data_IF_609657326278
#
_entry.id   IF_609657326278
#
_cell.length_a   1.000
_cell.length_b   1.000
_cell.length_c   1.000
_cell.angle_alpha   90.00
_cell.angle_beta   90.00
_cell.angle_gamma   90.00
#
_symmetry.space_group_name_H-M   'P 1'
#
loop_
_entity.id
_entity.type
_entity.pdbx_description
1 polymer ?
#
# COMPACT_ATOMS: atom_id res chain seq x y z
N UNK A 1 2.40 17.49 11.66
CA UNK A 1 2.57 16.25 11.73
C UNK A 1 4.07 15.71 10.92
N UNK A 2 5.33 15.65 11.40
CA UNK A 2 6.26 14.80 10.76
C UNK A 2 6.16 12.91 10.15
N UNK A 3 5.28 12.91 9.41
CA UNK A 3 5.17 11.36 8.94
C UNK A 3 6.49 10.69 8.31
N UNK A 4 7.30 11.78 7.47
CA UNK A 4 8.52 11.32 7.10
C UNK A 4 9.27 10.98 8.61
N UNK A 5 9.40 12.05 9.65
CA UNK A 5 10.41 11.52 10.65
C UNK A 5 9.73 10.21 11.53
N UNK A 6 8.24 10.29 11.74
CA UNK A 6 8.02 8.94 12.64
C UNK A 6 8.25 7.59 11.54
N UNK A 7 8.30 7.39 10.41
CA UNK A 7 8.52 6.44 10.18
C UNK A 7 9.72 6.25 9.90
N UNK A 8 10.62 7.25 9.41
CA UNK A 8 12.47 6.94 10.10
C UNK A 8 13.14 6.51 11.05
N UNK A 9 11.82 7.10 12.20
CA UNK A 9 12.47 6.72 13.87
C UNK A 9 12.14 4.95 13.96
N UNK A 10 11.28 4.82 13.31
CA UNK A 10 11.56 2.96 13.34
C UNK A 10 12.13 2.04 13.64
N UNK A 11 12.39 1.24 14.73
CA UNK A 11 13.29 0.21 14.36
C UNK A 11 12.95 -0.97 14.56
N UNK A 12 13.17 -2.04 14.04
CA UNK A 12 13.01 -3.12 14.13
C UNK A 12 14.33 -3.93 14.23
N UNK A 13 14.41 -5.15 15.47
CA UNK A 13 15.30 -5.80 16.10
C UNK A 13 15.46 -7.25 14.99
N UNK A 14 16.56 -7.67 15.12
CA UNK A 14 16.87 -9.19 14.21
C UNK A 14 15.75 -9.63 14.25
N UNK A 15 15.57 -10.60 13.73
CA UNK A 15 14.21 -11.44 13.82
C UNK A 15 12.82 -11.40 14.61
N UNK A 16 12.41 -10.30 14.36
CA UNK A 16 11.41 -9.08 14.51
C UNK A 16 10.09 -10.21 13.69
N UNK A 17 8.72 -10.48 14.66
CA UNK A 17 7.56 -11.10 14.13
C UNK A 17 6.80 -10.23 13.60
N UNK A 18 5.86 -10.99 12.74
CA UNK A 18 5.00 -10.05 11.56
C UNK A 18 3.92 -9.31 13.02
N UNK A 19 3.68 -9.78 14.13
CA UNK A 19 3.15 -9.85 15.00
C UNK A 19 3.37 -8.37 15.67
N UNK A 20 5.05 -8.11 16.15
CA UNK A 20 5.31 -7.01 16.20
C UNK A 20 5.74 -6.22 15.37
N UNK A 21 5.90 -6.12 14.14
CA UNK A 21 5.63 -5.36 13.57
C UNK A 21 4.36 -4.55 13.12
N UNK A 22 2.94 -5.40 13.05
CA UNK A 22 1.63 -4.87 13.23
C UNK A 22 1.47 -3.84 14.28
N UNK A 23 2.08 -3.98 15.49
CA UNK A 23 2.02 -3.46 16.59
C UNK A 23 2.30 -1.93 16.87
N UNK A 24 3.80 -2.18 15.55
CA UNK A 24 4.53 -0.93 15.74
C UNK A 24 3.97 0.23 14.86
N UNK A 25 3.43 -0.38 13.79
CA UNK A 25 2.69 0.35 12.98
C UNK A 25 1.03 0.75 13.33
N UNK A 26 0.45 0.05 14.39
CA UNK A 26 -0.49 0.33 15.00
C UNK A 26 -0.54 1.26 15.63
N UNK A 27 0.50 1.32 16.37
CA UNK A 27 1.24 2.69 17.69
C UNK A 27 1.29 4.17 16.83
N UNK A 28 2.28 4.03 15.51
CA UNK A 28 2.28 4.79 14.63
C UNK A 28 1.08 5.17 13.81
N UNK A 29 0.17 4.41 13.67
CA UNK A 29 -0.83 5.02 13.47
C UNK A 29 -1.78 5.68 14.54
N UNK A 30 -1.76 5.29 15.85
CA UNK A 30 -2.29 6.00 16.89
C UNK A 30 -1.89 6.93 17.26
N UNK A 31 -0.76 7.47 17.07
CA UNK A 31 0.19 8.58 17.42
C UNK A 31 -0.23 9.46 16.41
N UNK A 32 0.09 9.49 14.75
CA UNK A 32 -0.56 10.07 13.95
C UNK A 32 -2.19 10.69 13.65
N UNK A 33 -2.88 9.58 14.39
CA UNK A 33 -4.09 10.21 14.16
C UNK A 33 -5.03 10.69 15.50
N UNK A 34 -3.98 10.85 16.48
CA UNK A 34 -4.35 10.88 17.79
C UNK A 34 -5.43 12.36 18.05
N UNK A 35 -6.54 12.29 17.94
CA UNK A 35 -7.49 13.51 17.91
C UNK A 35 -7.89 14.01 16.74
N UNK A 36 -7.02 13.22 15.51
CA UNK A 36 -7.58 13.87 14.55
C UNK A 36 -8.47 12.95 13.38
N UNK A 37 -8.83 12.15 13.95
CA UNK A 37 -9.92 11.19 13.02
C UNK A 37 -10.75 11.64 12.29
N UNK A 38 -11.72 12.59 13.27
CA UNK A 38 -12.77 13.03 12.76
C UNK A 38 -12.30 14.84 11.81
N UNK A 39 -11.29 15.11 12.23
CA UNK A 39 -10.82 16.32 11.30
C UNK A 39 -10.60 15.87 10.05
N UNK A 40 -9.52 14.15 10.18
CA UNK A 40 -9.59 13.67 8.66
C UNK A 40 -10.70 13.42 7.51
N UNK A 41 -11.50 13.04 8.24
CA UNK A 41 -13.15 12.53 7.45
C UNK A 41 -14.04 13.39 7.55
N UNK A 42 -14.18 14.63 8.22
CA UNK A 42 -15.13 15.59 7.64
C UNK A 42 -14.05 16.99 7.35
N UNK A 43 -12.94 16.85 6.53
CA UNK A 43 -11.91 17.43 5.70
C UNK A 43 -13.22 17.70 4.61
N UNK A 44 -13.22 19.02 4.32
CA UNK A 44 -14.26 20.02 3.17
C UNK A 44 -13.45 20.08 1.71
N UNK A 45 -12.11 19.50 1.31
CA UNK A 45 -11.52 19.32 0.35
C UNK A 45 -11.14 18.52 -0.30
N UNK A 46 -11.01 17.11 0.60
CA UNK A 46 -10.09 15.67 0.08
C UNK A 46 -11.37 14.68 0.71
N UNK A 47 -11.11 13.86 -0.03
CA UNK A 47 -11.72 12.63 0.08
C UNK A 47 -11.13 11.25 0.54
N UNK A 48 -11.14 10.40 1.37
CA UNK A 48 -10.24 9.38 1.48
C UNK A 48 -10.34 8.52 0.84
N UNK A 49 -10.10 7.30 0.48
CA UNK A 49 -10.02 6.38 -0.45
C UNK A 49 -8.93 5.28 -0.04
N UNK A 50 -9.60 4.28 0.52
CA UNK A 50 -8.49 3.42 0.74
C UNK A 50 -8.59 2.02 0.16
N UNK A 51 -7.53 0.96 -0.25
CA UNK A 51 -7.95 0.19 -1.06
C UNK A 51 -7.39 -0.84 -0.49
N UNK A 52 -8.07 -2.01 0.04
CA UNK A 52 -7.68 -3.52 0.70
C UNK A 52 -7.87 -4.77 -0.13
N UNK A 53 -7.81 -5.88 0.41
CA UNK A 53 -8.17 -6.79 0.09
C UNK A 53 -8.31 -7.77 0.81
N UNK A 54 -9.59 -8.80 0.80
CA UNK A 54 -9.87 -9.60 1.77
C UNK A 54 -9.02 -10.63 0.81
N UNK A 55 -8.61 -11.63 1.77
CA UNK A 55 -7.76 -12.79 1.39
C UNK A 55 -8.20 -14.20 1.99
N UNK A 56 -7.91 -14.95 1.07
CA UNK A 56 -8.71 -16.50 1.36
C UNK A 56 -8.20 -17.38 0.89
N UNK A 57 -8.55 -18.84 1.65
CA UNK A 57 -7.91 -20.00 1.78
C UNK A 57 -6.67 -19.81 2.49
N UNK A 58 -5.49 -20.28 2.40
CA UNK A 58 -4.21 -20.17 2.79
C UNK A 58 -3.56 -18.86 3.15
N UNK A 59 -3.97 -17.65 2.28
CA UNK A 59 -3.84 -16.42 2.17
C UNK A 59 -4.56 -15.63 3.38
N UNK A 60 -5.26 -15.71 4.02
CA UNK A 60 -6.27 -15.72 5.33
C UNK A 60 -5.64 -15.85 6.73
N UNK A 61 -4.23 -16.92 6.52
CA UNK A 61 -3.57 -17.45 7.73
C UNK A 61 -2.64 -16.49 7.76
N UNK A 62 -1.94 -16.58 9.11
CA UNK A 62 -0.72 -15.40 9.36
C UNK A 62 0.37 -16.85 9.77
N UNK A 63 -0.06 -17.85 9.65
CA UNK A 63 1.36 -18.70 9.67
C UNK A 63 2.39 -18.79 8.80
N UNK A 64 3.40 -18.54 9.06
CA UNK A 64 4.39 -18.46 7.68
C UNK A 64 4.14 -19.47 6.45
N UNK A 65 4.62 -21.10 6.84
CA UNK A 65 4.30 -22.06 6.39
C UNK A 65 3.03 -22.17 5.13
N UNK A 66 2.00 -21.58 5.83
CA UNK A 66 0.63 -22.07 4.84
C UNK A 66 0.63 -20.37 4.29
N UNK A 67 0.86 -19.26 4.78
CA UNK A 67 1.09 -18.21 3.95
C UNK A 67 1.94 -18.27 2.73
N UNK A 68 2.94 -18.99 2.85
CA UNK A 68 4.36 -18.78 2.17
C UNK A 68 3.45 -20.11 1.05
N UNK A 69 2.95 -21.05 1.17
CA UNK A 69 2.68 -22.10 -0.25
C UNK A 69 0.81 -21.21 -0.42
N UNK A 70 0.44 -20.28 0.11
CA UNK A 70 -0.88 -19.20 -0.32
C UNK A 70 0.03 -18.64 -1.58
N UNK A 71 0.42 -18.33 -0.75
CA UNK A 71 1.56 -17.16 -1.82
C UNK A 71 2.32 -17.66 -3.39
N UNK A 72 2.51 -18.96 -2.83
CA UNK A 72 3.13 -19.84 -4.58
C UNK A 72 2.25 -20.04 -5.14
N UNK A 73 0.56 -20.36 -4.73
CA UNK A 73 -0.11 -20.48 -5.30
C UNK A 73 -0.73 -19.08 -6.47
N UNK A 74 -0.48 -17.99 -5.69
CA UNK A 74 -0.84 -16.48 -6.55
C UNK A 74 -0.01 -16.90 -7.13
N UNK A 75 1.20 -16.45 -7.03
CA UNK A 75 2.58 -16.75 -8.31
C UNK A 75 2.21 -17.33 -9.34
N UNK A 76 1.91 -18.48 -9.34
CA UNK A 76 1.57 -19.97 -10.38
C UNK A 76 0.01 -19.36 -10.84
N UNK A 77 -0.82 -19.04 -10.39
CA UNK A 77 -1.92 -18.52 -11.16
C UNK A 77 -1.68 -17.50 -11.83
N UNK A 78 -1.19 -16.10 -11.26
CA UNK A 78 -0.94 -14.45 -11.73
C UNK A 78 0.30 -15.53 -12.78
N UNK A 79 0.72 -15.62 -13.10
CA UNK A 79 1.78 -16.13 -14.64
C UNK A 79 0.60 -17.01 -15.68
N UNK A 80 -0.33 -17.58 -15.28
CA UNK A 80 -1.06 -18.42 -16.33
C UNK A 80 -2.26 -17.35 -16.44
N UNK A 81 -2.33 -15.92 -15.92
CA UNK A 81 -3.17 -14.68 -15.96
C UNK A 81 -3.50 -14.00 -14.70
N UNK A 82 -3.87 -13.03 -14.59
CA UNK A 82 -3.81 -11.87 -13.69
C UNK A 82 -5.42 -12.23 -13.26
N UNK A 83 -5.86 -12.63 -14.07
CA UNK A 83 -7.80 -12.57 -13.57
C UNK A 83 -8.06 -13.76 -12.74
N UNK A 84 -6.81 -14.93 -12.60
CA UNK A 84 -7.23 -15.76 -11.85
C UNK A 84 -6.92 -15.47 -10.43
N UNK A 85 -6.04 -14.31 -9.90
CA UNK A 85 -6.35 -13.78 -8.81
C UNK A 85 -7.46 -13.40 -8.18
N UNK A 86 -8.34 -13.86 -8.70
CA UNK A 86 -9.91 -13.35 -7.98
C UNK A 86 -10.34 -14.86 -7.52
N UNK A 87 -9.37 -15.64 -7.22
CA UNK A 87 -9.48 -17.04 -6.31
C UNK A 87 -8.83 -16.65 -5.26
N UNK A 88 -8.29 -15.73 -5.08
CA UNK A 88 -7.36 -15.39 -3.95
C UNK A 88 -7.89 -14.39 -3.10
N UNK A 89 -8.66 -12.96 -3.88
CA UNK A 89 -8.53 -12.07 -3.66
C UNK A 89 -9.89 -11.57 -3.78
N UNK A 90 -10.00 -10.89 -3.07
CA UNK A 90 -11.71 -9.51 -3.19
C UNK A 90 -11.37 -8.27 -3.29
N UNK A 91 -11.18 -7.26 -4.10
CA UNK A 91 -10.89 -5.96 -3.65
C UNK A 91 -11.98 -5.17 -2.96
N UNK A 92 -12.11 -4.10 -1.97
CA UNK A 92 -12.63 -3.52 -1.07
C UNK A 92 -12.42 -1.99 -1.25
N UNK A 93 -12.82 -1.41 -1.23
CA UNK A 93 -12.61 0.20 -1.74
C UNK A 93 -13.09 0.85 -0.55
N UNK A 94 -12.48 1.21 0.92
CA UNK A 94 -13.43 1.93 1.68
C UNK A 94 -13.02 3.25 1.19
N UNK A 95 -14.44 4.10 1.38
CA UNK A 95 -13.98 5.50 0.85
C UNK A 95 -14.88 6.65 1.73
N UNK A 96 -14.82 7.66 1.67
CA UNK A 96 -15.53 8.83 2.04
C UNK A 96 -16.72 8.66 1.45
N UNK A 97 -18.59 8.72 2.38
CA UNK A 97 -19.55 8.44 1.89
C UNK A 97 -19.64 9.64 1.10
N UNK A 98 -19.68 10.48 1.45
CA UNK A 98 -19.86 12.07 1.19
C UNK A 98 -19.63 12.38 -0.99
N UNK A 99 -18.70 11.46 -1.11
CA UNK A 99 -18.48 11.11 -2.61
C UNK A 99 -18.05 9.76 -3.35
N UNK A 100 -18.61 9.43 -4.50
CA UNK A 100 -18.41 7.89 -5.41
C UNK A 100 -17.03 8.25 -5.29
N UNK A 101 -15.98 6.95 -5.07
CA UNK A 101 -14.33 7.00 -5.62
C UNK A 101 -14.02 6.80 -6.87
N UNK A 102 -13.50 7.56 -7.71
CA UNK A 102 -13.15 8.16 -8.81
C UNK A 102 -13.04 6.60 -9.83
N UNK A 103 -12.95 5.84 -9.08
CA UNK A 103 -12.04 4.28 -9.22
C UNK A 103 -13.35 3.09 -9.55
N UNK A 104 -14.89 3.81 -9.51
CA UNK A 104 -15.85 3.06 -9.78
C UNK A 104 -16.60 2.66 -10.97
N UNK A 105 -17.28 1.84 -11.76
CA UNK A 105 -17.15 0.71 -11.00
C UNK A 105 -15.98 -0.22 -11.92
N UNK A 106 -15.22 -1.04 -10.87
CA UNK A 106 -13.76 -1.80 -11.24
C UNK A 106 -14.47 -3.46 -11.67
N UNK A 107 -14.52 -4.18 -12.46
CA UNK A 107 -15.52 -5.00 -13.14
C UNK A 107 -14.14 -5.94 -13.32
N UNK A 108 -12.72 -6.12 -12.97
CA UNK A 108 -11.62 -6.57 -13.36
C UNK A 108 -11.55 -7.77 -12.19
N UNK A 109 -12.02 -7.54 -11.42
CA UNK A 109 -12.12 -8.21 -9.67
C UNK A 109 -13.33 -8.21 -9.26
N UNK A 110 -13.43 -9.53 -8.27
CA UNK A 110 -14.70 -9.23 -7.43
C UNK A 110 -14.27 -8.26 -6.55
N UNK A 111 -15.47 -7.06 -6.41
CA UNK A 111 -14.76 -5.89 -6.04
C UNK A 111 -15.85 -5.51 -5.02
N UNK A 112 -16.11 -4.75 -3.96
CA UNK A 112 -17.18 -4.31 -3.11
C UNK A 112 -16.47 -2.75 -2.34
N UNK A 113 -17.57 -1.78 -2.07
CA UNK A 113 -17.45 -0.64 -1.64
C UNK A 113 -17.96 -0.91 0.07
N UNK A 114 -17.11 -0.09 0.61
CA UNK A 114 -17.43 0.14 1.83
C UNK A 114 -17.37 1.66 2.48
N UNK A 115 -18.24 1.56 3.43
CA UNK A 115 -18.63 4.02 4.07
C UNK A 115 -16.97 3.77 5.08
N UNK A 116 -16.27 4.51 4.78
CA UNK A 116 -15.20 5.36 5.67
C UNK A 116 -15.97 5.85 6.77
N UNK A 117 -15.70 5.21 7.91
CA UNK A 117 -16.14 5.73 9.03
C UNK A 117 -15.61 5.69 10.44
N UNK A 118 -15.46 6.25 11.41
CA UNK A 118 -14.43 6.39 12.66
C UNK A 118 -14.37 5.29 13.09
N UNK A 119 -15.48 4.44 13.02
CA UNK A 119 -15.06 3.01 13.58
C UNK A 119 -14.34 2.20 12.63
N UNK A 120 -13.91 2.60 11.83
CA UNK A 120 -12.97 1.64 10.56
C UNK A 120 -12.03 1.73 9.76
N UNK A 121 -12.27 3.35 10.03
CA UNK A 121 -10.89 4.24 9.53
C UNK A 121 -9.19 3.65 10.11
N UNK A 122 -8.51 3.52 11.20
CA UNK A 122 -7.73 3.33 11.81
C UNK A 122 -7.35 1.63 11.14
N UNK A 123 -8.43 0.86 11.28
CA UNK A 123 -8.44 -0.78 10.51
C UNK A 123 -8.35 -0.60 9.20
N UNK A 124 -8.65 0.12 8.52
CA UNK A 124 -8.60 0.15 7.18
C UNK A 124 -7.40 0.14 6.64
N UNK A 125 -7.07 1.67 7.27
CA UNK A 125 -5.63 2.09 7.03
C UNK A 125 -4.34 1.12 7.69
N UNK A 126 -4.30 0.64 8.33
CA UNK A 126 -3.84 -0.73 8.81
C UNK A 126 -4.01 -1.82 8.05
N UNK A 127 -5.08 -1.99 7.74
CA UNK A 127 -4.85 -3.53 6.84
C UNK A 127 -4.19 -3.13 4.90
N UNK A 128 -4.65 -1.79 4.79
CA UNK A 128 -4.04 -1.44 3.54
C UNK A 128 -2.39 -0.98 3.33
N UNK A 129 -1.78 -1.14 4.44
CA UNK A 129 -0.23 -1.40 4.74
C UNK A 129 0.17 -3.09 5.32
N UNK A 130 -0.58 -3.38 5.29
CA UNK A 130 -0.62 -5.16 5.51
C UNK A 130 -0.08 -6.09 4.92
N UNK A 131 1.18 -6.45 4.79
CA UNK A 131 2.40 -6.93 3.94
C UNK A 131 1.90 -8.23 4.24
N UNK A 132 1.90 -9.16 3.20
CA UNK A 132 2.52 -11.15 4.00
C UNK A 132 3.47 -11.23 4.14
N UNK A 133 4.12 -11.80 5.17
CA UNK A 133 4.96 -12.04 5.62
C UNK A 133 5.67 -11.29 6.31
N UNK A 134 5.02 -10.06 6.33
CA UNK A 134 5.92 -8.46 6.99
C UNK A 134 4.93 -8.21 8.37
N UNK A 135 3.96 -8.24 7.81
CA UNK A 135 2.85 -7.98 9.12
C UNK A 135 1.66 -8.88 9.39
N UNK A 136 0.69 -9.02 9.81
CA UNK A 136 -0.12 -9.66 10.42
C UNK A 136 -1.76 -9.48 9.52
N UNK A 137 -2.50 -10.11 8.76
CA UNK A 137 -3.52 -9.47 8.06
C UNK A 137 -4.80 -9.11 9.27
N UNK A 138 -5.40 -7.54 8.87
CA UNK A 138 -6.33 -7.51 10.17
C UNK A 138 -7.43 -8.26 9.72
N UNK A 139 -8.01 -8.45 11.06
CA UNK A 139 -8.99 -9.28 10.68
C UNK A 139 -10.52 -8.51 11.07
N UNK A 140 -11.41 -9.03 10.39
CA UNK A 140 -13.02 -9.19 10.99
C UNK A 140 -13.44 -7.58 10.86
N UNK A 141 -12.32 -6.74 9.49
CA UNK A 141 -12.71 -5.64 9.63
C UNK A 141 -14.21 -4.88 9.34
N UNK A 142 -14.22 -3.76 10.40
CA UNK A 142 -15.71 -3.27 10.84
C UNK A 142 -16.54 -3.01 9.89
N UNK A 143 -17.70 -3.24 9.38
CA UNK A 143 -18.68 -3.14 8.53
C UNK A 143 -17.97 -3.89 7.41
N UNK A 144 -17.16 -4.99 6.87
CA UNK A 144 -16.52 -5.53 5.90
C UNK A 144 -16.68 -6.93 6.01
N UNK A 145 -17.37 -7.64 6.78
CA UNK A 145 -17.77 -8.50 7.38
C UNK A 145 -16.23 -9.44 8.02
N UNK A 146 -16.57 -10.77 8.53
CA UNK A 146 -15.80 -11.74 8.62
C UNK A 146 -14.71 -12.21 7.79
N UNK A 147 -13.37 -11.73 8.01
CA UNK A 147 -12.34 -12.29 7.26
C UNK A 147 -10.96 -11.72 7.28
N UNK A 148 -9.84 -11.99 6.43
CA UNK A 148 -8.54 -11.32 6.59
C UNK A 148 -7.73 -10.61 5.79
N UNK A 149 -8.61 -9.30 5.81
CA UNK A 149 -8.04 -8.06 5.02
C UNK A 149 -5.79 -7.46 4.99
N UNK A 150 -6.10 -7.27 3.84
CA UNK A 150 -4.35 -7.21 3.57
C UNK A 150 -4.26 -6.25 2.71
N UNK A 151 -2.79 -5.64 2.52
CA UNK A 151 -2.25 -4.48 1.71
C UNK A 151 -3.50 -4.84 0.08
N UNK A 152 -3.94 -3.56 -0.20
CA UNK A 152 -4.29 -3.46 -1.30
C UNK A 152 -3.73 -3.80 -2.91
N UNK A 153 -2.67 -3.07 -2.59
CA UNK A 153 -1.46 -3.08 -3.62
C UNK A 153 -0.96 -4.55 -3.82
N UNK A 154 -1.41 -6.10 -3.30
CA UNK A 154 -1.46 -7.44 -3.85
C UNK A 154 -2.28 -6.90 -4.89
N UNK A 155 -3.49 -6.71 -5.26
CA UNK A 155 -3.89 -6.56 -6.57
C UNK A 155 -3.71 -5.27 -7.28
N UNK A 156 -3.74 -4.09 -7.01
CA UNK A 156 -3.55 -2.46 -7.37
C UNK A 156 -2.43 -2.05 -6.61
N UNK A 157 -1.45 -2.78 -7.19
CA UNK A 157 -0.22 -2.16 -6.65
C UNK A 157 0.65 -0.85 -7.16
N UNK A 158 0.15 -0.07 -8.02
CA UNK A 158 0.60 1.27 -8.13
C UNK A 158 -1.19 1.55 -8.78
N UNK A 159 -1.78 1.17 -8.40
CA UNK A 159 -3.27 1.78 -8.44
C UNK A 159 -3.01 2.24 -9.91
N UNK A 160 -3.41 1.08 -10.79
CA UNK A 160 -3.46 0.78 -12.16
C UNK A 160 -5.31 0.53 -12.34
N UNK A 161 -5.55 1.70 -12.50
CA UNK A 161 -7.16 1.94 -12.30
C UNK A 161 -7.95 2.73 -13.59
N UNK A 162 -8.94 2.41 -13.84
CA UNK A 162 -9.79 3.20 -15.04
C UNK A 162 -10.24 4.36 -13.73
N UNK A 163 -9.12 5.34 -13.97
CA UNK A 163 -9.92 6.58 -13.42
C UNK A 163 -10.82 7.39 -14.17
N UNK A 164 -11.82 7.77 -13.84
CA UNK A 164 -13.23 8.89 -14.29
C UNK A 164 -13.15 9.61 -14.18
N UNK A 165 -13.54 10.96 -14.71
CA UNK A 165 -13.76 12.30 -14.46
C UNK A 165 -13.18 13.20 -15.34
N UNK A 166 -13.51 14.57 -15.26
CA UNK A 166 -12.65 15.33 -16.64
C UNK A 166 -11.63 15.93 -15.69
N UNK A 167 -11.01 15.40 -14.78
CA UNK A 167 -9.97 16.50 -14.19
C UNK A 167 -9.07 15.68 -14.31
N UNK A 168 -7.64 16.16 -14.45
CA UNK A 168 -6.05 15.47 -14.32
C UNK A 168 -5.99 14.44 -12.55
N UNK A 169 -5.78 13.52 -12.70
CA UNK A 169 -4.93 12.62 -11.77
C UNK A 169 -3.73 12.79 -12.12
N UNK A 170 -3.91 14.09 -11.06
CA UNK A 170 -1.75 13.80 -10.35
C UNK A 170 -1.43 12.82 -9.63
N UNK A 171 -0.66 12.29 -10.21
CA UNK A 171 0.15 10.69 -9.45
C UNK A 171 1.85 10.88 -9.42
N UNK A 172 1.74 11.31 -7.87
CA UNK A 172 3.70 11.31 -7.50
C UNK A 172 3.57 9.92 -7.11
N UNK A 173 4.74 9.27 -7.88
CA UNK A 173 5.26 8.39 -7.73
C UNK A 173 7.01 7.98 -7.63
N UNK A 174 7.30 6.68 -7.13
CA UNK A 174 8.65 6.59 -6.92
C UNK A 174 9.53 5.49 -7.87
N UNK A 175 8.54 5.37 -9.44
CA UNK A 175 9.37 4.92 -10.52
C UNK A 175 8.81 6.01 -11.57
N UNK A 176 9.18 5.86 -12.56
CA UNK A 176 8.25 6.13 -14.29
C UNK A 176 7.53 5.12 -14.41
N UNK A 177 7.44 3.95 -13.95
CA UNK A 177 6.91 2.42 -14.16
C UNK A 177 5.38 2.29 -13.85
N UNK A 178 4.40 2.31 -14.26
CA UNK A 178 3.26 1.42 -13.82
C UNK A 178 3.08 0.41 -13.63
N UNK A 179 3.14 -0.60 -12.47
CA UNK A 179 2.66 -2.30 -12.49
C UNK A 179 1.62 -2.16 -11.69
N UNK A 180 0.95 -2.99 -12.66
CA UNK A 180 -0.50 -3.16 -12.11
C UNK A 180 -0.75 -3.89 -10.80
N UNK A 181 -0.05 -5.20 -10.67
CA UNK A 181 -0.04 -5.67 -9.19
C UNK A 181 1.63 -6.14 -8.71
N UNK A 182 1.00 -6.72 -6.97
CA UNK A 182 2.21 -6.80 -5.94
C UNK A 182 3.00 -7.60 -7.30
N UNK A 183 2.82 -8.93 -7.89
CA UNK A 183 3.15 -9.78 -8.11
C UNK A 183 3.71 -10.24 -9.43
N UNK A 184 3.16 -8.79 -10.65
CA UNK A 184 3.69 -8.51 -11.60
C UNK A 184 4.77 -7.60 -11.74
N UNK A 185 5.95 -7.65 -10.58
CA UNK A 185 7.29 -6.96 -9.94
C UNK A 185 7.72 -7.73 -11.45
N UNK A 186 8.23 -8.73 -11.22
CA UNK A 186 9.02 -9.44 -11.64
C UNK A 186 8.95 -9.51 -13.39
N UNK A 187 7.65 -9.08 -13.75
CA UNK A 187 7.44 -9.66 -15.02
C UNK A 187 7.35 -8.42 -15.98
N UNK A 188 8.02 -8.31 -16.74
CA UNK A 188 8.61 -7.09 -17.45
C UNK A 188 7.02 -7.01 -18.71
N UNK A 189 6.97 -8.29 -19.39
CA UNK A 189 5.72 -8.13 -20.23
C UNK A 189 4.26 -7.60 -19.90
N UNK A 190 4.22 -7.73 -18.18
CA UNK A 190 2.80 -7.36 -17.91
C UNK A 190 3.26 -5.38 -17.29
N UNK A 191 2.53 -5.11 -18.32
CA UNK A 191 2.36 -3.44 -18.47
C UNK A 191 0.82 -3.18 -17.85
N UNK A 192 0.93 -1.88 -17.74
CA UNK A 192 -0.43 -1.01 -17.20
C UNK A 192 -0.86 -1.07 -18.38
N UNK A 193 -2.81 -0.81 -18.74
CA UNK A 193 -3.36 -0.63 -19.31
C UNK A 193 -3.63 1.48 -19.83
N UNK A 194 -2.76 1.54 -20.61
CA UNK A 194 -3.23 3.14 -21.48
C UNK A 194 -3.80 3.58 -21.32
N UNK A 195 -5.07 2.91 -21.80
CA UNK A 195 -6.38 3.70 -21.39
C UNK A 195 -6.64 4.11 -20.51
N UNK A 196 -6.43 3.42 -19.29
CA UNK A 196 -7.34 3.90 -18.10
C UNK A 196 -5.74 5.34 -17.58
N UNK A 197 -4.58 5.20 -18.16
CA UNK A 197 -4.08 6.41 -17.25
C UNK A 197 -3.85 7.57 -18.63
N UNK A 198 -4.75 7.64 -19.22
CA UNK A 198 -4.96 8.76 -20.01
C UNK A 198 -4.89 10.38 -19.84
N UNK A 199 -5.54 10.64 -18.73
CA UNK A 199 -5.84 11.73 -17.65
C UNK A 199 -4.60 11.55 -16.45
N UNK A 200 -3.74 10.81 -16.15
CA UNK A 200 -3.01 10.53 -15.10
C UNK A 200 -1.76 11.27 -16.00
N UNK A 201 -1.54 12.27 -15.02
CA UNK A 201 0.18 12.75 -14.73
C UNK A 201 1.24 12.28 -13.73
N UNK A 202 1.83 11.27 -14.25
CA UNK A 202 2.51 10.22 -13.72
C UNK A 202 3.87 11.35 -13.08
N UNK A 203 4.04 12.12 -11.73
CA UNK A 203 5.70 12.58 -11.66
C UNK A 203 6.01 11.27 -10.41
N UNK A 204 7.55 11.05 -11.53
CA UNK A 204 8.57 10.29 -10.79
C UNK A 204 10.02 10.60 -10.43
N UNK A 205 10.61 10.35 -10.10
CA UNK A 205 12.07 10.80 -9.58
C UNK A 205 13.20 10.78 -10.92
N UNK A 206 13.38 11.99 -11.38
CA UNK A 206 14.33 12.09 -12.70
C UNK A 206 15.65 11.23 -12.15
N UNK A 207 16.60 10.42 -13.66
CA UNK A 207 17.96 10.05 -13.08
C UNK A 207 18.92 10.84 -12.61
N UNK A 208 18.83 12.03 -12.85
CA UNK A 208 19.59 13.33 -12.05
C UNK A 208 19.22 13.29 -10.90
N UNK A 209 18.57 13.44 -10.36
CA UNK A 209 17.91 13.18 -9.19
C UNK A 209 18.64 11.96 -8.14
N UNK A 210 18.10 11.03 -8.75
CA UNK A 210 18.28 9.59 -8.26
C UNK A 210 19.87 9.26 -8.04
N UNK A 211 21.01 9.76 -9.08
CA UNK A 211 22.10 10.02 -8.42
C UNK A 211 22.57 10.92 -7.74
N UNK A 212 21.91 12.21 -7.28
CA UNK A 212 22.19 12.63 -6.23
C UNK A 212 22.20 12.37 -4.99
N UNK A 213 21.36 10.75 -4.80
CA UNK A 213 20.88 10.40 -3.59
C UNK A 213 22.38 9.24 -2.83
N UNK A 214 22.35 8.98 -1.93
CA UNK A 214 23.18 8.04 -1.61
C UNK A 214 22.70 7.11 -1.75
N UNK A 215 23.55 5.68 -2.14
CA UNK A 215 23.00 4.66 -2.98
C UNK A 215 22.32 5.07 -4.82
N UNK A 216 21.95 6.09 -5.33
CA UNK A 216 21.38 5.99 -6.24
C UNK A 216 20.03 5.83 -6.47
N UNK A 217 19.67 5.66 -5.32
CA UNK A 217 17.93 5.38 -5.50
C UNK A 217 17.54 6.19 -4.24
N UNK A 218 16.21 5.98 -4.02
CA UNK A 218 15.07 6.59 -2.83
C UNK A 218 15.26 5.64 -2.15
N UNK A 219 15.36 5.64 -0.65
CA UNK A 219 14.76 4.95 0.59
C UNK A 219 13.66 4.25 0.11
N UNK A 220 14.11 2.90 0.48
CA UNK A 220 12.96 2.27 0.77
C UNK A 220 13.06 1.24 2.20
N UNK A 221 11.85 0.14 2.17
CA UNK A 221 11.73 -0.31 3.60
C UNK A 221 12.65 -1.83 3.10
N UNK A 222 13.85 -2.01 2.37
CA UNK A 222 14.75 -3.18 2.30
C UNK A 222 16.08 -2.10 3.11
N UNK A 223 16.02 -1.03 3.20
CA UNK A 223 16.70 -0.55 3.87
C UNK A 223 16.99 -1.19 5.63
N UNK A 224 15.60 -0.76 6.15
CA UNK A 224 15.67 -2.08 7.76
C UNK A 224 16.20 -3.18 7.63
N UNK A 225 16.33 -3.93 6.63
CA UNK A 225 17.23 -5.08 6.60
C UNK A 225 18.83 -4.87 6.20
N UNK A 226 18.74 -4.11 5.49
CA UNK A 226 20.24 -3.79 4.73
C UNK A 226 21.24 -3.11 5.94
N UNK A 227 20.31 -2.02 6.65
CA UNK A 227 21.02 -1.29 7.96
C UNK A 227 20.89 -2.20 9.61
N UNK A 228 20.52 -3.43 9.52
CA UNK A 228 20.23 -4.10 10.91
C UNK A 228 21.38 -3.67 11.86
N UNK A 229 21.24 -3.37 12.41
CA UNK A 229 22.36 -2.74 13.84
C UNK A 229 22.90 -1.63 13.32
N UNK A 230 22.37 -1.07 12.17
CA UNK A 230 23.17 0.23 12.41
C UNK A 230 21.88 1.64 11.62
N UNK A 231 20.85 1.41 12.40
CA UNK A 231 20.02 2.61 12.30
C UNK A 231 20.17 4.26 12.15
N UNK A 232 21.37 4.65 12.81
CA UNK A 232 22.08 5.69 12.58
C UNK A 232 22.64 6.04 10.97
N UNK A 233 23.01 5.02 10.71
CA UNK A 233 23.18 5.27 9.02
C UNK A 233 21.77 5.58 7.50
N UNK A 234 21.02 4.08 8.52
CA UNK A 234 19.72 4.35 7.90
C UNK A 234 19.08 5.87 7.85
N UNK A 235 19.08 6.07 9.07
CA UNK A 235 18.56 8.12 9.15
C UNK A 235 18.87 8.68 8.24
N UNK A 236 20.70 8.67 8.30
CA UNK A 236 21.11 9.79 7.83
C UNK A 236 21.01 9.58 6.42
N UNK A 237 20.81 8.56 6.02
CA UNK A 237 20.79 7.82 4.06
C UNK A 237 18.94 9.00 4.43
N UNK A 238 18.01 8.47 4.78
CA UNK A 238 16.92 8.81 4.61
C UNK A 238 16.91 10.52 4.86
N UNK A 239 16.99 11.08 5.71
CA UNK A 239 17.59 12.15 6.04
C UNK A 239 18.00 12.98 5.12
N UNK A 240 18.81 12.67 4.35
CA UNK A 240 19.84 13.44 3.27
C UNK A 240 18.97 13.12 1.81
N UNK A 241 18.03 12.21 1.87
CA UNK A 241 17.23 12.12 0.45
C UNK A 241 15.79 13.09 0.82
N UNK A 242 15.46 12.99 1.78
CA UNK A 242 14.42 13.85 2.34
C UNK A 242 15.05 14.90 1.98
N UNK A 243 16.03 16.11 2.71
CA UNK A 243 16.88 17.21 2.08
C UNK A 243 16.87 17.51 0.66
N UNK A 244 17.52 16.73 0.01
CA UNK A 244 17.29 16.74 -1.54
C UNK A 244 16.32 17.30 -1.64
N UNK A 245 15.15 15.90 -1.58
CA UNK A 245 13.61 16.18 -1.81
C UNK A 245 13.21 17.42 -1.86
N UNK A 246 13.58 18.64 -0.46
CA UNK A 246 12.70 19.54 -0.43
C UNK A 246 13.52 20.89 -1.18
N UNK A 247 14.92 20.52 -1.79
CA UNK A 247 15.90 21.60 -2.93
C UNK A 247 14.72 21.68 -4.67
N UNK A 248 13.77 20.64 -4.43
CA UNK A 248 13.50 20.69 -5.64
C UNK A 248 12.55 21.59 -5.84
#
# INVERSE_FOLDING_TARGET
LDLGRLYNEQRFAKGVTMAEVSQSCQRMLDDLLAGRDATLLDNPHYRLNIVVVKSHGLLADDHRGRLGLGLSSVIADNLRGRARLSRHFERLIIHDPRQAPPLHPLKDFPSRSLDLELGNLRQALLASGSIPMVMQGVRDLPGAGAGTYRDGGLLDYHLDLPYHGDDIVLYPHFTDRVIPGWFDKGLPWRRSNPQGLQDVLLLAPSREYLARLPYGKLPDRSDFKRFVGDDARRNQYWQTAMSESQRL
#
